data_IF_815103017063
#
_entry.id   IF_815103017063
#
_cell.length_a   1.000
_cell.length_b   1.000
_cell.length_c   1.000
_cell.angle_alpha   90.00
_cell.angle_beta   90.00
_cell.angle_gamma   90.00
#
_symmetry.space_group_name_H-M   'P 1'
#
loop_
_entity.id
_entity.type
_entity.pdbx_description
1 polymer ?
#
# COMPACT_ATOMS: atom_id res chain seq x y z
N UNK A 1 14.37 -19.67 -1.52
CA UNK A 1 13.45 -20.26 -2.95
C UNK A 1 12.25 -19.19 -2.20
N UNK A 2 11.59 -18.89 -3.14
CA UNK A 2 10.43 -17.79 -2.98
C UNK A 2 9.32 -18.37 -3.76
N UNK A 3 8.23 -18.44 -3.01
CA UNK A 3 6.60 -19.21 -3.43
C UNK A 3 5.79 -18.17 -2.96
N UNK A 4 4.77 -17.76 -4.14
CA UNK A 4 4.29 -17.12 -4.27
C UNK A 4 2.67 -18.19 -4.82
N UNK A 5 1.88 -18.27 -3.57
CA UNK A 5 0.67 -18.69 -4.18
C UNK A 5 -0.42 -18.09 -3.67
N UNK A 6 -1.56 -17.67 -4.41
CA UNK A 6 -2.86 -17.54 -4.49
C UNK A 6 -3.63 -18.31 -4.16
N UNK A 7 -3.90 -18.08 -2.86
CA UNK A 7 -5.65 -19.12 -2.58
C UNK A 7 -6.74 -18.83 -2.89
N UNK A 8 -7.26 -17.54 -3.11
CA UNK A 8 -8.85 -17.38 -3.59
C UNK A 8 -8.14 -15.82 -4.60
N UNK A 9 -9.35 -16.06 -5.27
CA UNK A 9 -9.34 -13.93 -6.18
C UNK A 9 -8.79 -12.72 -5.08
N UNK A 10 -8.83 -12.99 -3.61
CA UNK A 10 -9.04 -12.04 -2.70
C UNK A 10 -7.52 -12.03 -1.79
N UNK A 11 -6.99 -13.18 -1.96
CA UNK A 11 -5.89 -13.43 -1.06
C UNK A 11 -5.04 -14.06 -1.94
N UNK A 12 -3.73 -13.19 -1.05
CA UNK A 12 -2.35 -13.61 -2.00
C UNK A 12 -1.16 -13.94 -1.10
N UNK A 13 -0.45 -15.42 -0.65
CA UNK A 13 0.09 -15.61 0.28
C UNK A 13 1.60 -15.72 -0.44
N UNK A 14 2.89 -15.36 -0.30
CA UNK A 14 4.08 -15.18 -0.39
C UNK A 14 4.73 -16.01 0.61
N UNK A 15 5.92 -17.24 0.55
CA UNK A 15 6.77 -17.63 1.70
C UNK A 15 7.84 -17.39 1.35
N UNK A 16 8.82 -17.19 1.49
CA UNK A 16 10.23 -17.00 1.52
C UNK A 16 10.89 -17.54 2.06
N UNK A 17 11.97 -19.01 1.44
CA UNK A 17 12.83 -19.47 2.71
C UNK A 17 14.21 -19.31 1.92
N UNK A 18 14.98 -18.68 3.07
CA UNK A 18 16.43 -18.70 2.90
C UNK A 18 17.68 -19.75 3.59
N UNK A 19 18.04 -20.56 3.23
CA UNK A 19 18.86 -21.59 3.95
C UNK A 19 20.07 -20.77 4.89
N UNK A 20 20.35 -21.02 6.05
CA UNK A 20 21.99 -20.46 6.12
C UNK A 20 22.92 -21.38 6.26
N UNK A 21 23.90 -20.89 6.18
CA UNK A 21 25.34 -21.21 6.38
C UNK A 21 26.02 -21.57 7.05
N UNK A 22 27.39 -22.05 7.34
CA UNK A 22 28.45 -21.45 8.40
C UNK A 22 28.35 -20.14 8.86
N UNK A 23 28.33 -19.22 8.52
CA UNK A 23 28.01 -17.60 8.89
C UNK A 23 27.26 -17.26 9.04
N UNK A 24 25.85 -17.67 8.01
CA UNK A 24 24.28 -16.88 8.39
C UNK A 24 22.98 -17.95 8.87
N UNK A 25 22.30 -17.21 9.51
CA UNK A 25 21.12 -17.86 9.86
C UNK A 25 20.18 -18.67 8.65
N UNK A 26 19.12 -19.29 9.26
CA UNK A 26 18.13 -19.55 8.39
C UNK A 26 16.80 -18.46 8.81
N UNK A 27 16.75 -18.01 7.54
CA UNK A 27 15.32 -17.53 7.15
C UNK A 27 14.11 -17.71 6.97
N UNK A 28 13.05 -17.15 7.46
CA UNK A 28 11.91 -17.37 6.96
C UNK A 28 10.63 -16.10 7.20
N UNK A 29 9.93 -16.33 6.04
CA UNK A 29 9.21 -15.13 5.97
C UNK A 29 8.07 -15.86 5.50
N UNK A 30 6.61 -15.13 5.65
CA UNK A 30 5.21 -15.00 5.19
C UNK A 30 4.99 -13.72 4.65
N UNK A 31 4.44 -13.16 3.75
CA UNK A 31 3.76 -12.05 3.69
C UNK A 31 2.56 -12.39 3.22
N UNK A 32 1.59 -11.89 3.93
CA UNK A 32 -0.35 -11.92 3.72
C UNK A 32 -0.54 -10.75 2.89
N UNK A 33 -1.73 -10.84 2.03
CA UNK A 33 -2.36 -9.91 1.07
C UNK A 33 -3.77 -10.10 1.22
N UNK A 34 -4.83 -9.44 1.39
CA UNK A 34 -6.21 -9.58 1.03
C UNK A 34 -6.33 -8.25 0.48
N UNK A 35 -7.75 -7.98 -0.60
CA UNK A 35 -8.46 -7.32 -1.04
C UNK A 35 -9.89 -7.69 -1.31
N UNK A 36 -10.84 -6.34 -0.15
CA UNK A 36 -12.39 -6.78 -0.05
C UNK A 36 -12.60 -5.15 -0.78
N UNK A 37 -13.96 -5.95 -0.67
CA UNK A 37 -15.02 -4.42 -1.52
C UNK A 37 -14.71 -3.98 -2.39
N UNK A 38 -14.88 -5.02 -3.55
CA UNK A 38 -14.02 -4.00 -5.41
C UNK A 38 -12.46 -3.71 -4.65
N UNK A 39 -12.07 -3.76 -4.14
CA UNK A 39 -10.11 -3.44 -4.04
C UNK A 39 -10.31 -2.38 -3.51
N UNK A 40 -11.40 -2.09 -2.43
CA UNK A 40 -11.38 -0.39 -2.12
C UNK A 40 -10.68 -0.99 -0.15
N UNK A 41 -10.96 -2.18 -0.05
CA UNK A 41 -9.84 -2.53 1.32
C UNK A 41 -8.80 -3.40 1.40
N UNK A 42 -7.24 -3.25 1.35
CA UNK A 42 -6.09 -3.71 0.99
C UNK A 42 -5.93 -3.73 2.50
N UNK A 43 -5.29 -5.29 2.81
CA UNK A 43 -4.44 -5.68 3.86
C UNK A 43 -3.75 -6.16 3.98
N UNK A 44 -2.50 -5.78 3.98
CA UNK A 44 -1.02 -6.36 3.81
C UNK A 44 -0.46 -6.88 4.73
N UNK A 45 0.25 -7.84 5.49
CA UNK A 45 0.96 -7.82 6.33
C UNK A 45 2.35 -8.91 6.26
N UNK A 46 3.77 -8.67 6.77
CA UNK A 46 4.31 -9.76 6.97
C UNK A 46 4.98 -10.25 8.29
N UNK A 47 5.79 -11.36 8.30
CA UNK A 47 6.33 -11.92 9.40
C UNK A 47 6.99 -12.46 8.79
N UNK A 48 8.49 -12.39 9.74
CA UNK A 48 9.87 -13.00 9.26
C UNK A 48 10.37 -13.31 10.96
N UNK A 49 11.16 -14.55 10.61
CA UNK A 49 12.10 -14.97 11.71
C UNK A 49 13.33 -15.61 11.05
N UNK A 50 14.29 -15.86 12.09
CA UNK A 50 15.35 -16.52 12.29
C UNK A 50 15.75 -17.50 12.78
N UNK A 51 17.06 -18.09 12.45
CA UNK A 51 17.11 -19.32 13.09
C UNK A 51 18.40 -19.71 13.11
N UNK A 52 19.04 -19.60 14.63
CA UNK A 52 20.75 -19.87 14.53
C UNK A 52 21.10 -21.39 14.76
N UNK A 53 21.58 -21.70 13.93
CA UNK A 53 21.86 -23.11 13.95
C UNK A 53 23.11 -23.41 14.90
N UNK A 54 24.18 -22.27 15.18
CA UNK A 54 24.93 -22.36 16.05
C UNK A 54 24.41 -22.09 17.28
N UNK A 55 24.01 -21.99 17.59
CA UNK A 55 22.84 -21.27 19.20
C UNK A 55 21.97 -22.33 19.12
N UNK A 56 21.50 -23.02 17.92
CA UNK A 56 19.95 -24.07 18.30
C UNK A 56 18.63 -23.22 19.08
N UNK A 57 19.15 -21.78 18.71
CA UNK A 57 17.78 -20.43 19.30
C UNK A 57 17.48 -20.21 17.96
N UNK A 58 15.61 -19.84 18.25
CA UNK A 58 14.99 -19.00 16.87
C UNK A 58 14.99 -17.43 17.89
N UNK A 59 15.27 -16.54 16.90
CA UNK A 59 14.92 -15.45 17.11
C UNK A 59 13.68 -14.17 17.11
N UNK A 60 13.59 -12.94 17.44
CA UNK A 60 12.41 -12.75 18.16
C UNK A 60 11.62 -12.91 16.51
N UNK A 61 10.41 -12.83 16.20
CA UNK A 61 9.85 -12.38 15.18
C UNK A 61 9.36 -11.21 15.53
N UNK A 62 10.08 -10.96 13.56
CA UNK A 62 9.27 -9.58 13.18
C UNK A 62 8.51 -8.91 12.47
N UNK A 63 7.57 -8.04 11.79
CA UNK A 63 6.38 -8.37 11.23
C UNK A 63 5.75 -6.76 10.87
N UNK A 64 5.13 -6.55 10.27
CA UNK A 64 4.09 -5.60 9.91
C UNK A 64 2.86 -5.96 9.02
N UNK A 65 2.11 -4.45 9.46
CA UNK A 65 0.79 -4.35 8.99
C UNK A 65 0.44 -3.31 8.76
N UNK A 66 0.13 -3.83 7.39
CA UNK A 66 -0.56 -2.50 6.18
C UNK A 66 -2.27 -2.57 6.02
N UNK A 67 -2.86 -1.43 6.35
CA UNK A 67 -4.45 -1.12 6.05
C UNK A 67 -4.65 -0.06 5.06
N UNK A 68 -5.24 -0.50 4.27
CA UNK A 68 -5.83 0.90 3.32
C UNK A 68 -6.95 0.75 2.28
N UNK A 69 -8.14 1.66 2.42
CA UNK A 69 -8.97 1.92 2.14
C UNK A 69 -9.42 3.31 1.74
N UNK A 70 -10.40 2.60 0.25
CA UNK A 70 -10.59 3.80 -0.76
C UNK A 70 -11.30 4.47 -0.48
N UNK A 71 -11.47 5.76 0.03
CA UNK A 71 -12.76 6.14 0.52
C UNK A 71 -13.71 6.86 -0.63
N UNK A 72 -13.31 7.15 -1.95
CA UNK A 72 -13.76 7.23 -2.98
C UNK A 72 -14.11 6.59 -4.02
N UNK A 73 -15.25 6.03 -5.17
CA UNK A 73 -14.55 4.66 -5.91
C UNK A 73 -14.07 5.00 -7.22
N UNK A 74 -13.64 6.26 -6.87
CA UNK A 74 -12.07 7.04 -8.24
C UNK A 74 -11.06 6.56 -7.42
N UNK A 75 -10.79 5.88 -6.47
CA UNK A 75 -9.69 5.86 -5.23
C UNK A 75 -8.41 7.30 -5.48
N UNK A 76 -9.17 8.45 -5.02
CA UNK A 76 -8.30 9.42 -5.80
C UNK A 76 -7.89 9.70 -3.27
N UNK A 77 -9.21 9.14 -2.88
CA UNK A 77 -9.34 9.57 -1.55
C UNK A 77 -8.75 8.18 -0.80
N UNK A 78 -7.72 8.16 -0.19
CA UNK A 78 -6.99 6.52 1.06
C UNK A 78 -6.97 7.16 2.19
N UNK A 79 -7.45 6.23 3.02
CA UNK A 79 -7.00 6.20 4.39
C UNK A 79 -5.80 4.87 4.27
N UNK A 80 -4.86 5.40 4.93
CA UNK A 80 -4.03 4.23 5.39
C UNK A 80 -3.68 4.48 7.18
N UNK A 81 -3.55 2.92 7.48
CA UNK A 81 -2.94 3.03 8.69
C UNK A 81 -1.57 1.91 8.47
N UNK A 82 -1.13 1.89 9.49
CA UNK A 82 0.55 0.79 9.46
C UNK A 82 0.63 0.77 11.27
N UNK A 83 1.33 -0.21 11.30
CA UNK A 83 1.58 -0.96 12.03
C UNK A 83 3.27 -1.62 11.52
N UNK A 84 4.63 -1.21 11.62
CA UNK A 84 5.89 -1.72 11.05
C UNK A 84 6.52 -1.79 11.82
N UNK A 85 7.22 -3.25 12.46
CA UNK A 85 8.06 -3.19 13.27
C UNK A 85 9.90 -2.38 12.85
N UNK A 86 10.47 -1.72 13.87
CA UNK A 86 11.53 -1.19 13.95
C UNK A 86 12.89 -2.48 13.53
N UNK A 87 12.78 -3.21 13.68
CA UNK A 87 13.97 -4.12 12.97
C UNK A 87 14.30 -3.93 12.06
N UNK A 88 15.45 -2.94 11.57
CA UNK A 88 15.83 -2.75 10.51
C UNK A 88 16.68 -3.71 9.62
N UNK A 89 16.37 -4.74 10.34
CA UNK A 89 17.10 -6.19 9.88
C UNK A 89 17.28 -7.23 10.97
N UNK A 90 16.44 -8.41 11.31
CA UNK A 90 16.52 -9.40 12.20
C UNK A 90 17.72 -10.10 12.38
N UNK A 91 18.91 -9.49 11.21
CA UNK A 91 20.21 -9.80 11.57
C UNK A 91 20.86 -8.84 12.39
N UNK A 92 20.49 -7.80 12.26
CA UNK A 92 20.98 -6.45 13.45
C UNK A 92 19.92 -6.31 14.33
N UNK A 93 19.71 -7.11 15.63
CA UNK A 93 19.16 -6.56 16.65
C UNK A 93 19.73 -6.00 17.64
N UNK A 94 19.98 -4.79 17.39
CA UNK A 94 20.91 -4.04 18.08
C UNK A 94 20.02 -3.01 19.52
N UNK A 95 20.94 -3.04 20.49
CA UNK A 95 20.52 -2.39 21.76
C UNK A 95 19.42 -1.20 21.46
N UNK A 96 19.42 -0.80 20.28
CA UNK A 96 18.37 0.90 19.74
C UNK A 96 17.06 0.36 19.60
N UNK A 97 16.99 -1.12 19.28
CA UNK A 97 15.56 -1.66 18.87
C UNK A 97 14.86 -2.03 19.68
N UNK A 98 15.30 -1.99 21.05
CA UNK A 98 14.12 -2.38 22.26
C UNK A 98 13.75 -1.37 22.24
N UNK A 99 13.76 -0.25 22.39
CA UNK A 99 13.21 1.08 22.74
C UNK A 99 12.36 1.39 22.13
N UNK A 100 11.97 1.19 20.69
CA UNK A 100 10.63 1.61 19.94
C UNK A 100 10.48 0.78 18.91
N UNK A 101 9.94 -0.39 19.15
CA UNK A 101 9.96 -1.70 18.44
C UNK A 101 9.09 -1.64 17.60
N UNK A 102 8.57 -0.95 17.56
CA UNK A 102 7.06 -0.54 16.00
C UNK A 102 7.07 0.82 16.30
N UNK A 103 6.74 0.89 14.93
CA UNK A 103 6.20 2.69 14.50
C UNK A 103 4.77 2.28 14.05
N UNK A 104 4.06 3.09 14.11
CA UNK A 104 2.24 3.11 14.07
C UNK A 104 1.81 4.90 13.49
N UNK A 105 0.97 4.27 12.72
CA UNK A 105 0.74 5.52 11.85
C UNK A 105 -0.67 5.49 11.12
N UNK A 106 -1.20 6.32 11.39
CA UNK A 106 -2.86 6.68 10.54
C UNK A 106 -2.53 7.84 9.69
N UNK A 107 -3.12 7.75 8.25
CA UNK A 107 -2.48 8.94 7.77
C UNK A 107 -3.50 8.94 6.33
N UNK A 108 -4.09 10.05 5.31
CA UNK A 108 -4.57 10.26 4.46
C UNK A 108 -3.82 10.54 2.96
N UNK A 109 -4.46 9.72 2.09
CA UNK A 109 -3.87 10.01 0.75
C UNK A 109 -4.98 10.44 0.19
N UNK A 110 -4.23 12.01 -1.01
CA UNK A 110 -4.97 12.40 -2.27
C UNK A 110 -4.35 12.00 -3.27
N UNK A 111 -4.85 11.73 -4.32
CA UNK A 111 -4.51 11.77 -5.58
C UNK A 111 -5.09 12.46 -6.56
N UNK A 112 -4.71 13.33 -7.19
CA UNK A 112 -5.21 14.17 -8.61
C UNK A 112 -4.57 14.32 -9.79
N UNK A 113 -4.94 14.29 -10.82
CA UNK A 113 -4.41 14.08 -11.98
C UNK A 113 -4.63 15.70 -12.46
N UNK A 114 -3.37 16.18 -13.08
CA UNK A 114 -3.27 17.80 -13.74
C UNK A 114 -2.41 18.15 -15.10
N UNK A 115 -2.48 18.18 -16.13
CA UNK A 115 -1.73 19.18 -17.19
C UNK A 115 -0.83 20.43 -16.84
N UNK A 116 -1.01 21.09 -15.69
CA UNK A 116 -0.55 22.05 -15.23
C UNK A 116 -0.20 22.10 -13.71
N UNK A 117 1.07 22.42 -12.98
CA UNK A 117 1.06 22.37 -11.36
C UNK A 117 0.26 23.99 -11.22
N UNK A 118 -0.23 24.93 -11.99
CA UNK A 118 -1.05 25.74 -11.57
C UNK A 118 -2.40 25.23 -11.62
N UNK A 119 -3.37 24.02 -12.06
CA UNK A 119 -4.27 23.02 -11.60
C UNK A 119 -4.42 22.56 -10.41
N UNK A 120 -3.31 22.11 -9.56
CA UNK A 120 -3.38 21.33 -8.64
C UNK A 120 -3.53 22.38 -7.43
N UNK A 121 -3.44 23.47 -7.30
CA UNK A 121 -3.54 24.63 -6.88
C UNK A 121 -4.37 25.52 -7.11
N UNK A 122 -5.49 25.47 -8.06
CA UNK A 122 -6.53 26.51 -7.91
C UNK A 122 -7.89 25.08 -7.75
N UNK A 123 -8.55 25.76 -7.03
CA UNK A 123 -9.85 25.25 -6.91
C UNK A 123 -10.51 25.17 -7.96
N UNK A 124 -10.59 24.39 -8.06
CA UNK A 124 -11.71 23.41 -9.09
C UNK A 124 -12.98 24.22 -9.05
N UNK A 125 -13.21 25.32 -10.14
CA UNK A 125 -14.70 25.91 -10.59
C UNK A 125 -15.15 25.10 -11.30
N UNK A 126 -16.33 24.50 -10.94
CA UNK A 126 -17.26 24.16 -12.41
C UNK A 126 -17.03 24.61 -13.51
N UNK A 127 -16.51 24.49 -14.89
CA UNK A 127 -16.01 25.01 -15.99
C UNK A 127 -17.58 24.46 -16.42
N UNK A 128 -18.36 25.66 -16.37
CA UNK A 128 -19.70 25.84 -16.75
C UNK A 128 -19.67 25.62 -18.73
N UNK A 129 -19.70 24.40 -18.86
CA UNK A 129 -19.38 23.95 -20.19
C UNK A 129 -20.40 25.18 -20.97
N UNK A 130 -20.18 26.23 -21.94
CA UNK A 130 -20.79 27.27 -22.46
C UNK A 130 -21.36 26.71 -23.15
N UNK A 131 -23.23 26.93 -23.18
CA UNK A 131 -24.01 26.73 -24.23
C UNK A 131 -23.94 27.70 -25.88
N UNK A 132 -22.93 27.41 -25.98
CA UNK A 132 -22.58 28.25 -27.12
C UNK A 132 -22.80 27.95 -29.05
N UNK A 133 -23.08 26.35 -28.78
CA UNK A 133 -23.20 26.01 -29.93
C UNK A 133 -25.10 25.74 -30.33
N UNK A 134 -26.09 26.01 -29.13
CA UNK A 134 -27.37 25.57 -29.78
C UNK A 134 -28.12 26.94 -29.94
N UNK A 135 -27.49 28.09 -30.11
CA UNK A 135 -28.38 29.37 -30.68
C UNK A 135 -27.80 29.88 -32.00
N UNK A 136 -26.80 28.80 -32.97
CA UNK A 136 -26.45 29.26 -34.49
C UNK A 136 -27.11 28.51 -35.09
N UNK A 137 -28.11 27.91 -34.80
CA UNK A 137 -28.79 26.85 -35.57
C UNK A 137 -30.33 27.44 -35.61
N UNK A 138 -30.60 28.28 -34.88
CA UNK A 138 -31.98 28.53 -35.05
C UNK A 138 -32.31 30.05 -35.56
N UNK A 139 -31.20 30.93 -36.01
CA UNK A 139 -30.91 32.25 -36.74
C UNK A 139 -31.19 31.69 -38.60
N UNK A 140 -30.66 30.16 -38.76
CA UNK A 140 -30.75 30.07 -40.12
C UNK A 140 -32.18 29.75 -40.75
N UNK A 141 -33.25 28.99 -40.00
CA UNK A 141 -34.40 28.88 -40.27
C UNK A 141 -35.52 29.93 -40.68
N UNK A 142 -35.14 30.84 -39.85
CA UNK A 142 -36.30 31.99 -39.98
C UNK A 142 -35.83 33.36 -41.23
N UNK A 143 -34.68 33.33 -41.62
CA UNK A 143 -34.16 33.67 -43.04
C UNK A 143 -34.78 33.01 -44.52
N UNK A 144 -35.53 31.91 -44.53
CA UNK A 144 -36.13 31.24 -45.62
C UNK A 144 -37.14 31.29 -45.83
#
# INVERSE_FOLDING_TARGET
>A
SKVLSRISEDVDVGINYKPGDQVSQEEFELALSTQLFDDRLSIEGNVGMTYDKAQKNASNIVGDVDISYKITEDGRWVVKVYNHSNVNSWYNYSTYDKTSPYTQGVGVAFTKQFNSISEIFQRTRPKKKDRINAEATKEEDDNL
#
